data_IF_042438208017
#
_entry.id   IF_042438208017
#
_cell.length_a   1.000
_cell.length_b   1.000
_cell.length_c   1.000
_cell.angle_alpha   90.00
_cell.angle_beta   90.00
_cell.angle_gamma   90.00
#
_symmetry.space_group_name_H-M   'P 1'
#
loop_
_entity.id
_entity.type
_entity.pdbx_description
1 polymer ?
#
# COMPACT_ATOMS: atom_id res chain seq x y z
N UNK A 1 -6.71 -18.23 86.22
CA UNK A 1 -6.29 -18.71 85.34
C UNK A 1 -7.15 -17.45 85.00
N UNK A 2 -6.35 -16.15 84.65
CA UNK A 2 -6.83 -15.48 83.71
C UNK A 2 -6.54 -15.26 82.14
N UNK A 3 -7.38 -15.57 81.68
CA UNK A 3 -7.61 -15.14 79.99
C UNK A 3 -7.31 -13.51 79.68
N UNK A 4 -5.81 -13.45 78.86
CA UNK A 4 -5.90 -11.75 78.64
C UNK A 4 -6.62 -12.16 76.88
N UNK A 5 -8.03 -11.32 77.19
CA UNK A 5 -8.52 -11.41 75.63
C UNK A 5 -7.36 -9.97 74.87
N UNK A 6 -7.09 -10.65 73.34
CA UNK A 6 -6.37 -9.76 72.70
C UNK A 6 -7.31 -8.73 72.14
N UNK A 7 -6.89 -6.72 72.86
CA UNK A 7 -6.99 -5.83 71.92
C UNK A 7 -7.05 -5.49 70.85
N UNK A 8 -8.22 -5.69 69.92
CA UNK A 8 -8.27 -5.53 68.53
C UNK A 8 -8.14 -3.90 68.46
N UNK A 9 -6.96 -3.67 68.29
CA UNK A 9 -6.49 -2.54 67.58
C UNK A 9 -7.20 -1.43 66.31
N UNK A 10 -8.16 -1.11 66.33
CA UNK A 10 -8.86 -0.16 65.39
C UNK A 10 -7.87 0.53 64.56
N UNK A 11 -7.48 0.46 63.48
CA UNK A 11 -6.23 0.90 62.57
C UNK A 11 -7.40 2.22 61.68
N UNK A 12 -7.86 3.23 62.04
CA UNK A 12 -7.74 4.51 61.76
C UNK A 12 -7.01 4.83 60.61
N UNK A 13 -8.11 5.51 59.51
CA UNK A 13 -7.17 5.53 58.23
C UNK A 13 -7.00 7.18 58.87
N UNK A 14 -5.12 7.52 58.60
CA UNK A 14 -4.63 8.53 58.62
C UNK A 14 -5.23 9.59 57.29
N UNK A 15 -4.80 10.85 57.20
CA UNK A 15 -4.81 11.99 56.12
C UNK A 15 -3.65 11.57 55.51
N UNK A 16 -2.56 11.58 56.00
CA UNK A 16 -1.29 11.30 55.13
C UNK A 16 -1.32 9.71 54.28
N UNK A 17 -2.38 8.84 54.49
CA UNK A 17 -2.43 7.66 53.81
C UNK A 17 -3.54 7.95 52.52
N UNK A 18 -4.39 9.29 52.75
CA UNK A 18 -5.39 9.67 51.97
C UNK A 18 -4.47 10.21 50.89
N UNK A 19 -3.78 11.11 51.23
CA UNK A 19 -3.15 11.90 50.48
C UNK A 19 -1.69 11.21 49.78
N UNK A 20 -1.35 9.70 50.12
CA UNK A 20 0.04 9.14 49.49
C UNK A 20 -1.25 8.30 48.37
N UNK A 21 -2.34 7.91 48.74
CA UNK A 21 -3.29 7.17 47.89
C UNK A 21 -3.76 8.00 46.59
N UNK A 22 -4.11 9.09 47.05
CA UNK A 22 -4.76 10.10 45.87
C UNK A 22 -3.55 10.54 45.01
N UNK A 23 -2.42 10.71 45.72
CA UNK A 23 -0.69 11.45 44.68
C UNK A 23 -0.44 9.80 44.06
N UNK A 24 -0.50 8.39 44.24
CA UNK A 24 -0.49 7.28 43.48
C UNK A 24 -1.64 7.01 42.39
N UNK A 25 -2.87 7.22 42.83
CA UNK A 25 -4.03 7.54 42.21
C UNK A 25 -4.02 8.17 41.00
N UNK A 26 -3.72 9.56 40.74
CA UNK A 26 -3.09 10.60 40.17
C UNK A 26 -1.93 10.40 38.74
N UNK A 27 -0.90 9.28 39.21
CA UNK A 27 0.08 9.04 38.44
C UNK A 27 -0.23 7.68 37.95
N UNK A 28 -1.37 6.89 38.23
CA UNK A 28 -1.29 5.80 38.17
C UNK A 28 -2.62 6.29 36.52
N UNK A 29 -3.81 7.36 36.77
CA UNK A 29 -4.33 7.93 35.98
C UNK A 29 -3.49 8.16 34.71
N UNK A 30 -2.61 9.34 35.00
CA UNK A 30 -2.22 10.07 33.63
C UNK A 30 -1.02 9.29 32.74
N UNK A 31 -0.72 8.09 34.06
CA UNK A 31 0.14 6.95 33.24
C UNK A 31 -1.04 6.20 31.71
N UNK A 32 -2.45 6.00 32.24
CA UNK A 32 -3.58 4.79 31.94
C UNK A 32 -3.77 6.12 30.33
N UNK A 33 -3.96 7.41 30.85
CA UNK A 33 -4.41 8.34 29.61
C UNK A 33 -3.40 8.57 29.14
N UNK A 34 -1.83 8.89 29.23
CA UNK A 34 -1.19 9.30 28.01
C UNK A 34 -0.87 7.46 27.80
N UNK A 35 -1.03 6.58 28.10
CA UNK A 35 -0.68 5.36 26.66
C UNK A 35 -2.30 5.03 25.96
N UNK A 36 -3.13 4.86 26.51
CA UNK A 36 -4.60 4.89 25.97
C UNK A 36 -4.68 6.30 24.92
N UNK A 37 -3.84 7.73 25.01
CA UNK A 37 -3.64 8.59 23.51
C UNK A 37 -2.49 7.93 22.68
N UNK A 38 -1.49 7.30 23.11
CA UNK A 38 -0.60 6.79 22.40
C UNK A 38 -0.96 5.58 21.59
N UNK A 39 -1.67 4.51 22.50
CA UNK A 39 -2.31 3.27 21.34
C UNK A 39 -2.98 3.99 20.43
N UNK A 40 -4.32 5.08 20.56
CA UNK A 40 -5.09 5.03 19.78
C UNK A 40 -4.27 6.51 18.36
N UNK A 41 -3.20 6.96 18.54
CA UNK A 41 -2.35 7.45 17.77
C UNK A 41 -1.69 5.90 16.64
N UNK A 42 -1.20 5.27 17.28
CA UNK A 42 -0.23 3.99 16.88
C UNK A 42 -1.26 3.58 15.82
N UNK A 43 -2.72 2.57 16.40
CA UNK A 43 -3.59 2.61 15.49
C UNK A 43 -4.10 2.73 14.05
N UNK A 44 -4.10 4.24 14.54
CA UNK A 44 -4.58 4.85 13.32
C UNK A 44 -3.34 5.37 12.47
N UNK A 45 -2.25 5.23 12.64
CA UNK A 45 -0.88 5.63 11.63
C UNK A 45 -0.42 3.81 11.33
N UNK A 46 -1.07 2.91 12.22
CA UNK A 46 -1.16 1.21 11.36
C UNK A 46 -2.12 1.23 10.08
N UNK A 47 -3.72 1.60 10.12
CA UNK A 47 -4.64 1.86 9.71
C UNK A 47 -4.51 2.68 8.29
N UNK A 48 -3.77 3.54 8.34
CA UNK A 48 -3.16 4.43 7.34
C UNK A 48 -2.09 3.78 6.61
N UNK A 49 -1.12 3.29 7.35
CA UNK A 49 -0.17 2.29 6.66
C UNK A 49 -0.44 1.18 5.92
N UNK A 50 -1.92 0.47 6.35
CA UNK A 50 -2.66 -1.01 5.82
C UNK A 50 -3.15 -0.69 4.27
N UNK A 51 -3.77 0.45 4.48
CA UNK A 51 -4.34 1.22 3.57
C UNK A 51 -3.39 1.48 2.49
N UNK A 52 -2.67 2.05 2.77
CA UNK A 52 -1.76 2.48 1.73
C UNK A 52 -0.99 1.41 1.07
N UNK A 53 -0.59 0.39 1.93
CA UNK A 53 -0.24 -0.67 1.11
C UNK A 53 -1.00 -1.52 0.16
N UNK A 54 -2.30 -1.69 0.55
CA UNK A 54 -3.27 -2.24 -0.54
C UNK A 54 -3.55 -0.90 -1.66
N UNK A 55 -3.34 0.13 -1.30
CA UNK A 55 -3.71 1.36 -2.60
C UNK A 55 -2.74 1.04 -3.68
N UNK A 56 -1.27 0.44 -3.25
CA UNK A 56 -0.31 0.60 -3.73
C UNK A 56 -0.13 -0.81 -4.65
N UNK A 57 -0.80 -1.98 -4.27
CA UNK A 57 -1.43 -3.19 -4.82
C UNK A 57 -2.12 -2.59 -5.85
N UNK A 58 -3.42 -2.31 -5.72
CA UNK A 58 -4.18 -1.99 -6.40
C UNK A 58 -3.69 -1.09 -7.70
N UNK A 59 -2.67 -0.08 -7.49
CA UNK A 59 -2.36 0.76 -8.34
C UNK A 59 -1.52 0.02 -9.33
N UNK A 60 -0.26 -0.76 -8.84
CA UNK A 60 0.34 -1.69 -9.38
C UNK A 60 -0.58 -2.76 -11.04
N UNK A 61 -1.22 -3.52 -9.96
CA UNK A 61 -2.43 -4.26 -10.37
C UNK A 61 -2.84 -3.45 -12.09
N UNK A 62 -3.55 -2.17 -11.74
CA UNK A 62 -4.09 -1.38 -12.78
C UNK A 62 -3.26 -1.09 -13.82
N UNK A 63 -2.25 -0.62 -13.18
CA UNK A 63 -0.31 -0.07 -14.88
C UNK A 63 -0.04 -1.68 -15.18
N UNK A 64 -0.62 -2.70 -14.61
CA UNK A 64 -0.10 -4.41 -15.42
C UNK A 64 -0.89 -4.28 -15.87
N UNK A 65 -2.04 -4.06 -16.05
CA UNK A 65 -3.34 -4.16 -16.79
C UNK A 65 -3.65 -3.06 -18.02
N UNK A 66 -3.53 -1.78 -17.82
CA UNK A 66 -3.73 -0.76 -18.79
C UNK A 66 -2.65 0.53 -18.68
N UNK A 67 -1.32 0.12 -18.58
CA UNK A 67 -0.30 0.95 -18.59
C UNK A 67 0.06 1.51 -20.17
N UNK A 68 0.17 0.38 -20.73
CA UNK A 68 1.12 0.19 -22.09
C UNK A 68 0.11 -0.33 -23.16
N UNK A 69 -0.31 0.93 -24.08
CA UNK A 69 -1.42 0.76 -24.63
C UNK A 69 -0.79 -0.84 -26.22
N UNK A 70 -2.31 -1.04 -26.18
CA UNK A 70 -1.84 -2.44 -27.44
C UNK A 70 -1.91 -1.82 -28.41
N UNK A 71 -0.70 -1.62 -29.34
CA UNK A 71 -0.86 -1.19 -31.10
C UNK A 71 -0.92 -2.18 -32.34
N UNK A 72 -1.74 -2.17 -32.83
CA UNK A 72 -1.78 -3.10 -33.83
C UNK A 72 -1.21 -2.27 -35.34
N UNK A 73 -0.44 -2.87 -35.53
CA UNK A 73 0.28 -2.12 -37.42
C UNK A 73 -0.61 -3.15 -38.14
N UNK A 74 -1.40 -1.81 -38.91
CA UNK A 74 -2.32 -2.63 -39.92
C UNK A 74 -1.51 -3.09 -41.06
N UNK A 75 -0.06 -2.70 -41.27
CA UNK A 75 0.35 -3.33 -42.45
C UNK A 75 1.20 -5.00 -42.38
N UNK A 76 0.85 -5.04 -41.11
CA UNK A 76 1.15 -6.71 -40.56
C UNK A 76 0.80 -7.28 -39.91
N UNK A 77 -0.36 -6.68 -39.53
CA UNK A 77 -1.40 -7.45 -38.37
C UNK A 77 -1.19 -7.70 -37.22
N UNK A 78 0.39 -7.50 -36.97
CA UNK A 78 1.13 -7.73 -35.67
C UNK A 78 0.88 -7.13 -34.70
N UNK A 79 0.15 -7.55 -33.36
CA UNK A 79 -0.05 -6.59 -32.32
C UNK A 79 1.33 -6.53 -31.57
N UNK A 80 1.74 -5.20 -31.08
CA UNK A 80 2.99 -4.79 -30.33
C UNK A 80 2.33 -3.79 -29.26
N UNK A 81 3.25 -4.13 -28.32
CA UNK A 81 2.97 -2.80 -27.02
C UNK A 81 3.53 -1.73 -27.41
N UNK A 82 2.91 -0.48 -27.13
CA UNK A 82 3.24 0.54 -27.44
C UNK A 82 4.08 1.48 -26.02
N UNK A 83 4.66 2.39 -26.21
CA UNK A 83 4.97 3.34 -25.03
C UNK A 83 4.15 3.89 -24.19
N UNK A 84 3.69 3.67 -22.97
CA UNK A 84 3.43 4.17 -21.71
C UNK A 84 2.77 5.86 -22.02
N UNK A 85 1.48 6.61 -22.22
CA UNK A 85 1.33 7.65 -22.02
C UNK A 85 1.52 7.89 -20.37
N UNK A 86 1.48 9.69 -19.69
CA UNK A 86 1.82 9.75 -18.80
C UNK A 86 0.33 9.59 -18.09
N UNK A 87 -0.02 9.29 -16.86
CA UNK A 87 -1.04 8.92 -16.12
C UNK A 87 -1.44 10.18 -15.17
N UNK A 88 -2.38 11.20 -15.50
CA UNK A 88 -2.64 11.88 -14.54
C UNK A 88 -3.83 11.91 -13.88
N UNK A 89 -3.94 11.95 -12.39
CA UNK A 89 -5.05 12.00 -11.23
C UNK A 89 -6.06 11.09 -11.84
N UNK A 90 -5.99 9.64 -11.66
CA UNK A 90 -6.59 8.60 -11.86
C UNK A 90 -7.25 7.79 -10.76
N UNK A 91 -8.19 7.71 -10.95
CA UNK A 91 -8.85 7.42 -9.03
C UNK A 91 -8.42 5.54 -9.25
N UNK A 92 -7.93 5.12 -7.31
CA UNK A 92 -7.28 4.22 -7.63
C UNK A 92 -8.51 3.33 -7.39
N UNK A 93 -8.28 2.09 -7.96
CA UNK A 93 -9.39 1.21 -7.96
C UNK A 93 -9.57 0.75 -6.58
N UNK A 94 -10.92 0.42 -5.68
CA UNK A 94 -11.63 -0.01 -4.24
C UNK A 94 -10.98 0.87 -3.40
N UNK A 95 -10.63 2.27 -3.69
CA UNK A 95 -10.09 3.33 -2.74
C UNK A 95 -10.72 4.62 -3.14
N UNK A 96 -11.86 5.02 -2.62
CA UNK A 96 -12.46 6.16 -3.07
C UNK A 96 -11.64 7.39 -2.36
N UNK A 97 -11.30 8.55 -3.17
CA UNK A 97 -10.83 9.44 -2.51
C UNK A 97 -9.62 9.60 -2.38
N UNK A 98 -8.97 8.52 -2.91
CA UNK A 98 -7.50 8.50 -3.38
C UNK A 98 -7.10 8.60 -4.97
N UNK A 99 -6.73 9.42 -5.76
CA UNK A 99 -5.95 9.52 -6.73
C UNK A 99 -4.57 9.13 -6.92
N UNK A 100 -3.94 8.67 -8.32
CA UNK A 100 -2.55 8.76 -8.69
C UNK A 100 -2.84 8.99 -9.35
N UNK A 101 -0.96 9.53 -9.94
CA UNK A 101 -0.32 9.92 -11.31
C UNK A 101 1.06 8.51 -11.34
N UNK A 102 1.27 8.63 -12.84
CA UNK A 102 2.33 7.68 -13.07
C UNK A 102 2.54 8.33 -14.22
N UNK A 103 4.45 8.45 -14.12
CA UNK A 103 5.56 8.24 -15.41
C UNK A 103 5.93 7.39 -15.29
N UNK A 104 6.12 6.79 -17.02
CA UNK A 104 7.09 5.70 -17.18
C UNK A 104 8.52 6.34 -18.20
N UNK A 105 9.61 6.23 -17.40
CA UNK A 105 10.48 6.50 -17.97
C UNK A 105 11.31 4.82 -18.66
N UNK A 106 11.77 4.92 -19.81
CA UNK A 106 12.52 3.39 -20.32
C UNK A 106 13.38 3.42 -19.15
N UNK A 107 13.79 2.29 -19.12
CA UNK A 107 15.58 2.03 -18.14
C UNK A 107 16.73 1.89 -19.16
N UNK A 108 17.59 2.68 -19.38
CA UNK A 108 18.74 3.29 -19.81
C UNK A 108 19.84 1.75 -19.89
N UNK A 109 19.47 0.70 -18.69
CA UNK A 109 20.46 -0.64 -18.75
C UNK A 109 19.83 -1.33 -19.59
N UNK A 110 18.42 -1.42 -19.58
CA UNK A 110 18.22 -3.10 -20.54
C UNK A 110 18.60 -2.87 -22.00
N UNK A 111 19.37 -2.90 -22.32
CA UNK A 111 20.14 -3.42 -23.96
C UNK A 111 20.31 -4.13 -24.53
N UNK A 112 19.67 -5.51 -24.03
CA UNK A 112 19.29 -6.40 -24.16
C UNK A 112 18.83 -6.76 -25.59
N UNK A 113 19.66 -6.81 -26.79
CA UNK A 113 18.78 -7.54 -28.02
C UNK A 113 17.86 -8.85 -28.09
N UNK A 114 16.75 -8.38 -27.67
CA UNK A 114 15.31 -9.43 -27.33
C UNK A 114 15.06 -9.71 -26.37
N UNK A 115 15.09 -8.63 -25.24
CA UNK A 115 14.60 -8.56 -23.75
C UNK A 115 13.58 -7.74 -24.10
N UNK A 116 12.47 -8.16 -22.71
CA UNK A 116 11.28 -7.15 -22.63
C UNK A 116 11.29 -6.28 -21.96
N UNK A 117 11.68 -5.17 -22.83
CA UNK A 117 11.53 -3.86 -22.09
C UNK A 117 11.13 -3.62 -21.16
N UNK A 118 12.11 -3.14 -20.09
CA UNK A 118 11.97 -3.04 -18.61
C UNK A 118 11.97 -1.08 -18.72
N UNK A 119 10.62 -0.96 -17.84
CA UNK A 119 10.22 0.54 -17.51
C UNK A 119 10.10 1.28 -15.96
N UNK A 120 10.97 2.15 -15.66
CA UNK A 120 11.31 2.59 -14.58
C UNK A 120 9.57 3.40 -14.91
N UNK A 121 8.90 3.03 -13.68
CA UNK A 121 7.43 4.05 -13.47
C UNK A 121 7.26 4.58 -12.04
N UNK A 122 7.06 6.01 -12.24
CA UNK A 122 7.38 6.65 -10.79
C UNK A 122 5.58 6.84 -10.82
N UNK A 123 5.44 7.10 -9.66
CA UNK A 123 4.37 6.95 -9.07
C UNK A 123 3.81 7.60 -8.00
N UNK A 124 2.82 8.82 -8.23
CA UNK A 124 2.53 9.67 -7.10
C UNK A 124 0.99 9.79 -6.04
N UNK A 125 0.78 8.84 -5.39
CA UNK A 125 -0.68 8.88 -4.91
C UNK A 125 -1.02 9.95 -3.98
N UNK A 126 -1.91 10.37 -4.12
CA UNK A 126 -2.43 11.72 -3.52
C UNK A 126 -4.20 11.80 -2.78
N UNK A 127 -3.75 12.22 -1.46
CA UNK A 127 -5.27 11.86 -1.02
C UNK A 127 -5.46 13.28 -0.05
N UNK A 128 -6.48 13.55 0.81
CA UNK A 128 -7.49 14.58 1.33
C UNK A 128 -7.36 14.17 2.77
N UNK A 129 -6.18 14.41 3.85
CA UNK A 129 -6.85 14.53 5.20
C UNK A 129 -7.08 16.19 5.90
N UNK A 130 -8.10 16.51 6.70
CA UNK A 130 -8.51 17.59 7.02
C UNK A 130 -8.44 18.57 6.23
N UNK A 131 -8.35 18.60 5.08
CA UNK A 131 -8.64 19.95 3.82
C UNK A 131 -7.58 20.00 3.42
N UNK A 132 -6.11 19.35 3.91
CA UNK A 132 -5.24 19.25 3.33
C UNK A 132 -4.62 17.97 2.61
N UNK A 133 -3.78 18.31 1.48
CA UNK A 133 -3.24 17.37 0.10
C UNK A 133 -2.28 16.79 0.86
N UNK A 134 -2.32 15.30 0.73
CA UNK A 134 -1.12 14.81 1.36
C UNK A 134 -0.96 13.92 -0.34
N UNK A 135 0.61 13.63 -0.78
CA UNK A 135 0.69 12.54 -1.47
C UNK A 135 2.17 11.76 -0.93
N UNK A 136 2.27 11.02 -1.89
CA UNK A 136 3.34 9.65 -1.48
C UNK A 136 3.22 9.20 -2.76
N UNK A 137 4.95 9.02 -3.35
CA UNK A 137 5.63 8.38 -4.24
C UNK A 137 5.85 6.86 -4.10
N UNK A 138 6.63 6.16 -5.04
CA UNK A 138 6.81 5.00 -5.18
C UNK A 138 7.20 5.01 -6.41
N UNK A 139 8.58 4.41 -6.67
CA UNK A 139 8.96 3.77 -7.78
C UNK A 139 8.83 2.06 -8.32
N UNK A 140 8.12 1.59 -9.82
CA UNK A 140 8.01 0.54 -9.75
C UNK A 140 8.68 0.32 -11.10
N UNK A 141 9.26 -0.97 -11.64
CA UNK A 141 9.73 -1.48 -12.27
C UNK A 141 8.55 -2.30 -13.03
N UNK A 142 7.98 -2.36 -14.74
CA UNK A 142 7.47 -2.90 -15.40
C UNK A 142 7.93 -3.19 -16.51
N UNK A 143 7.19 -4.60 -17.05
CA UNK A 143 7.89 -4.93 -17.98
C UNK A 143 6.49 -4.58 -19.56
N UNK A 144 7.17 -4.10 -20.54
CA UNK A 144 6.90 -3.76 -21.74
C UNK A 144 6.29 -5.68 -22.56
N UNK A 145 4.95 -5.78 -22.06
CA UNK A 145 4.59 -7.21 -22.47
C UNK A 145 3.09 -6.99 -22.29
N UNK A 146 2.36 -7.41 -23.41
CA UNK A 146 1.35 -7.68 -23.87
C UNK A 146 0.21 -8.21 -22.33
N UNK A 147 -0.62 -7.38 -21.95
CA UNK A 147 -1.04 -8.20 -20.31
C UNK A 147 -1.82 -9.35 -20.44
N UNK A 148 -1.97 -9.93 -19.50
CA UNK A 148 -1.76 -11.34 -19.11
C UNK A 148 -3.61 -11.63 -20.24
N UNK A 149 -4.61 -10.80 -19.47
CA UNK A 149 -5.67 -11.23 -20.44
C UNK A 149 -5.99 -11.13 -21.41
N UNK A 150 -5.28 -10.15 -22.47
CA UNK A 150 -4.82 -10.12 -23.71
C UNK A 150 -4.26 -11.31 -24.83
N UNK A 151 -3.31 -12.13 -23.95
CA UNK A 151 -2.44 -13.62 -24.55
C UNK A 151 -3.56 -14.79 -24.35
N UNK A 152 -4.30 -14.31 -23.10
CA UNK A 152 -5.39 -15.36 -22.68
C UNK A 152 -6.64 -15.61 -23.91
N UNK A 153 -6.90 -14.35 -24.30
CA UNK A 153 -7.96 -14.03 -25.47
C UNK A 153 -7.60 -14.49 -26.96
N UNK A 154 -5.98 -14.14 -26.89
CA UNK A 154 -5.70 -15.02 -27.85
C UNK A 154 -5.57 -16.30 -28.10
N UNK A 155 -4.99 -16.73 -27.33
CA UNK A 155 -5.10 -18.24 -27.40
C UNK A 155 -6.35 -19.14 -27.54
N UNK A 156 -7.57 -18.72 -26.61
CA UNK A 156 -8.59 -18.82 -26.70
C UNK A 156 -9.64 -19.04 -28.26
N UNK A 157 -9.56 -17.22 -28.60
CA UNK A 157 -9.66 -17.00 -30.12
C UNK A 157 -9.61 -17.78 -31.17
N UNK A 158 -8.10 -17.28 -31.06
CA UNK A 158 -6.63 -17.27 -32.57
C UNK A 158 -6.37 -19.11 -32.16
N UNK A 159 -6.88 -19.95 -31.18
CA UNK A 159 -6.01 -21.09 -31.35
C UNK A 159 -4.53 -21.48 -31.10
N UNK A 160 -3.77 -21.94 -30.94
CA UNK A 160 -2.47 -21.88 -30.86
C UNK A 160 -1.35 -21.50 -32.25
N UNK A 161 -0.42 -20.82 -31.95
CA UNK A 161 -0.29 -19.60 -33.29
C UNK A 161 1.23 -20.60 -33.46
N UNK A 162 1.04 -21.16 -34.91
CA UNK A 162 1.66 -22.30 -35.25
C UNK A 162 3.21 -21.48 -35.10
N UNK A 163 4.09 -22.43 -34.28
CA UNK A 163 5.42 -22.47 -34.29
C UNK A 163 6.00 -21.84 -35.53
N UNK A 164 6.45 -21.07 -35.35
CA UNK A 164 7.72 -20.33 -36.69
C UNK A 164 8.82 -21.80 -36.60
N UNK A 165 8.73 -22.44 -37.44
CA UNK A 165 9.21 -23.66 -37.78
C UNK A 165 10.66 -23.58 -38.54
N UNK A 166 12.23 -23.10 -37.37
CA UNK A 166 13.35 -23.68 -37.78
C UNK A 166 13.68 -23.16 -38.81
N UNK A 167 13.88 -21.91 -39.78
CA UNK A 167 14.45 -21.91 -40.61
C UNK A 167 16.07 -21.74 -40.64
N UNK A 168 16.39 -22.87 -40.91
CA UNK A 168 18.60 -23.62 -40.37
C UNK A 168 18.59 -23.42 -42.01
N UNK A 169 20.11 -22.50 -41.96
CA UNK A 169 20.30 -21.85 -43.37
C UNK A 169 20.82 -22.79 -44.54
#
# INVERSE_FOLDING_TARGET
MRRLAPTHRRGGFTILEVLVAMGILLVGMSAVIGLLTFGAAMTRNASLKGASASAVEAVVSDLEEGFFPIVRDEATGQTSVGAPPPIENRPVPGHPGLTYSARGTPDPKDTRAGGALRWRVDVEIRWMTSGRSRSRTFTTLLLRQVPFGERLRRELIDGPSPKAGNQTP
#
